data_IF_625394229613
#
_entry.id   IF_625394229613
#
_cell.length_a   1.000
_cell.length_b   1.000
_cell.length_c   1.000
_cell.angle_alpha   90.00
_cell.angle_beta   90.00
_cell.angle_gamma   90.00
#
_symmetry.space_group_name_H-M   'P 1'
#
loop_
_entity.id
_entity.type
_entity.pdbx_description
1 polymer ?
#
# COMPACT_ATOMS: atom_id res chain seq x y z
N UNK A 1 -3.71 13.84 21.76
CA UNK A 1 -4.67 12.50 21.67
C UNK A 1 -5.98 12.66 20.58
N UNK A 2 -6.24 13.88 20.17
CA UNK A 2 -6.97 13.89 19.54
C UNK A 2 -6.72 14.14 18.05
N UNK A 3 -5.92 14.83 17.61
CA UNK A 3 -5.19 14.95 15.92
C UNK A 3 -4.41 13.83 16.11
N UNK A 4 -4.04 12.67 16.84
CA UNK A 4 -3.16 11.44 16.76
C UNK A 4 -3.94 10.42 16.36
N UNK A 5 -5.08 10.47 16.58
CA UNK A 5 -6.43 9.81 16.06
C UNK A 5 -6.45 9.81 14.95
N UNK A 6 -6.76 11.19 14.38
CA UNK A 6 -6.71 11.92 12.75
C UNK A 6 -5.79 11.03 11.95
N UNK A 7 -4.42 11.38 12.43
CA UNK A 7 -3.59 10.87 11.50
C UNK A 7 -3.52 9.38 11.51
N UNK A 8 -3.70 8.91 12.43
CA UNK A 8 -4.10 7.22 12.30
C UNK A 8 -5.27 6.47 11.13
N UNK A 9 -6.05 7.34 11.56
CA UNK A 9 -7.05 7.01 10.50
C UNK A 9 -7.00 7.31 9.11
N UNK A 10 -6.43 8.45 8.48
CA UNK A 10 -5.96 8.68 7.57
C UNK A 10 -4.82 7.69 7.04
N UNK A 11 -3.48 7.52 7.40
CA UNK A 11 -2.39 6.53 7.21
C UNK A 11 -3.63 5.10 6.96
N UNK A 12 -4.47 4.58 7.34
CA UNK A 12 -5.07 3.29 7.23
C UNK A 12 -5.96 3.68 6.11
N UNK A 13 -6.45 4.68 5.71
CA UNK A 13 -7.17 4.80 4.82
C UNK A 13 -6.18 4.76 3.21
N UNK A 14 -4.99 5.34 3.69
CA UNK A 14 -4.30 5.19 2.72
C UNK A 14 -3.89 3.48 2.17
N UNK A 15 -3.17 2.84 3.39
CA UNK A 15 -2.72 1.57 3.11
C UNK A 15 -3.75 1.08 2.32
N UNK A 16 -5.09 0.85 2.98
CA UNK A 16 -6.07 0.23 2.28
C UNK A 16 -6.37 0.19 0.62
N UNK A 17 -6.22 1.49 0.25
CA UNK A 17 -6.40 2.31 -0.96
C UNK A 17 -5.37 1.79 -2.07
N UNK A 18 -4.17 1.70 -1.06
CA UNK A 18 -2.88 0.90 -1.65
C UNK A 18 -2.78 -0.38 -1.99
N UNK A 19 -3.38 -0.93 -1.09
CA UNK A 19 -3.57 -2.43 -1.41
C UNK A 19 -5.16 -3.03 -2.36
N UNK A 20 -6.29 -2.22 -2.22
CA UNK A 20 -6.89 -2.44 -3.14
C UNK A 20 -6.65 -2.11 -4.74
N UNK A 21 -5.90 -0.85 -4.97
CA UNK A 21 -5.05 -0.36 -6.16
C UNK A 21 -3.99 -2.25 -6.82
N UNK A 22 -3.54 -2.37 -5.56
CA UNK A 22 -2.36 -3.32 -6.22
C UNK A 22 -3.38 -4.74 -6.85
N UNK A 23 -4.69 -4.99 -5.72
CA UNK A 23 -5.09 -6.29 -6.08
C UNK A 23 -6.30 -5.96 -7.51
N UNK A 24 -6.53 -4.61 -7.84
CA UNK A 24 -7.17 -4.80 -9.66
C UNK A 24 -5.76 -4.66 -10.47
N UNK A 25 -5.00 -4.50 -10.32
CA UNK A 25 -3.28 -4.61 -10.99
C UNK A 25 -3.44 -5.85 -11.12
N UNK A 26 -3.42 -6.84 -9.73
CA UNK A 26 -3.22 -8.21 -9.95
C UNK A 26 -4.04 -8.22 -11.01
N UNK A 27 -5.54 -7.93 -10.70
CA UNK A 27 -6.69 -8.64 -11.84
C UNK A 27 -6.61 -8.38 -13.43
N UNK A 28 -6.22 -7.23 -13.43
CA UNK A 28 -5.51 -6.50 -14.91
C UNK A 28 -4.36 -8.06 -15.09
N UNK A 29 -3.44 -8.23 -14.65
CA UNK A 29 -2.24 -9.70 -14.95
C UNK A 29 -2.48 -10.42 -15.47
N UNK A 30 -4.04 -10.49 -14.61
CA UNK A 30 -4.26 -12.14 -14.87
C UNK A 30 -5.34 -12.23 -16.22
N UNK A 31 -5.70 -11.05 -16.92
CA UNK A 31 -6.38 -11.13 -18.39
C UNK A 31 -5.50 -11.96 -18.93
N UNK A 32 -6.14 -12.90 -19.48
CA UNK A 32 -5.19 -13.63 -20.73
C UNK A 32 -4.63 -12.82 -22.26
N UNK A 33 -5.81 -11.72 -22.10
CA UNK A 33 -6.08 -11.45 -23.66
C UNK A 33 -4.54 -9.64 -23.49
N UNK A 34 -3.83 -9.38 -22.45
CA UNK A 34 -2.79 -8.87 -21.34
C UNK A 34 -1.65 -8.83 -22.87
N UNK A 35 -1.16 -7.47 -23.39
CA UNK A 35 0.37 -7.65 -23.88
C UNK A 35 1.47 -7.50 -23.36
N UNK A 36 2.09 -8.24 -23.75
CA UNK A 36 3.68 -8.04 -23.11
C UNK A 36 3.87 -6.75 -22.33
N UNK A 37 3.92 -5.62 -23.26
CA UNK A 37 4.20 -4.08 -22.86
C UNK A 37 3.16 -3.89 -21.53
N UNK A 38 1.93 -4.31 -21.76
CA UNK A 38 0.78 -4.23 -20.54
C UNK A 38 1.64 -4.31 -19.41
N UNK A 39 1.97 -5.81 -19.61
CA UNK A 39 2.16 -6.87 -17.72
C UNK A 39 2.73 -5.99 -17.77
N UNK A 40 4.27 -5.85 -18.11
CA UNK A 40 5.25 -4.50 -18.00
C UNK A 40 4.93 -3.80 -16.70
N UNK A 41 4.04 -2.97 -17.83
CA UNK A 41 3.71 -1.60 -16.61
C UNK A 41 3.24 -2.13 -15.67
N UNK A 42 1.82 -2.96 -15.93
CA UNK A 42 0.70 -3.34 -14.85
C UNK A 42 1.61 -3.84 -13.65
N UNK A 43 2.62 -5.05 -13.71
CA UNK A 43 3.57 -4.98 -13.06
C UNK A 43 4.43 -4.28 -11.93
N UNK A 44 4.86 -3.09 -12.47
CA UNK A 44 5.68 -1.87 -12.07
C UNK A 44 4.88 -1.37 -11.37
N UNK A 45 3.85 -0.95 -11.71
CA UNK A 45 2.39 -0.16 -11.44
C UNK A 45 2.35 -0.75 -9.79
N UNK A 46 1.78 -1.70 -10.42
CA UNK A 46 1.47 -3.29 -8.52
C UNK A 46 2.96 -2.89 -7.64
N UNK A 47 3.80 -3.60 -7.78
CA UNK A 47 5.16 -3.31 -7.20
C UNK A 47 4.97 -2.22 -6.58
N UNK A 48 4.59 -0.55 -7.31
CA UNK A 48 4.88 0.22 -6.38
C UNK A 48 4.01 0.86 -5.33
N UNK A 49 2.40 0.45 -6.08
CA UNK A 49 1.59 0.34 -5.44
C UNK A 49 1.60 -0.39 -4.06
N UNK A 50 2.23 -2.03 -3.51
CA UNK A 50 2.50 -2.81 -2.30
C UNK A 50 3.86 -2.10 -1.74
N UNK A 51 5.05 -1.40 -2.42
CA UNK A 51 5.91 -0.66 -1.78
C UNK A 51 5.67 0.30 -0.67
N UNK A 52 4.49 1.46 -0.84
CA UNK A 52 3.86 2.37 -0.49
C UNK A 52 3.38 1.60 1.00
N UNK A 53 2.52 0.87 0.09
CA UNK A 53 2.05 -0.11 1.63
C UNK A 53 2.77 -0.56 2.88
N UNK A 54 3.95 -1.39 1.74
CA UNK A 54 4.75 -1.81 2.89
C UNK A 54 5.38 -0.54 3.79
N UNK A 55 5.71 0.25 3.24
CA UNK A 55 6.28 1.82 3.69
C UNK A 55 5.62 2.04 5.56
N UNK A 56 4.09 2.42 4.98
CA UNK A 56 3.44 2.73 5.80
C UNK A 56 3.07 1.82 6.92
N UNK A 57 3.03 0.62 7.16
CA UNK A 57 3.55 -0.59 8.06
C UNK A 57 4.49 -0.55 8.85
N UNK A 58 5.81 0.24 7.82
CA UNK A 58 6.79 0.17 8.51
C UNK A 58 7.21 1.19 9.52
N UNK A 59 6.42 2.24 8.84
CA UNK A 59 6.29 3.55 9.75
C UNK A 59 5.34 3.37 11.10
N UNK A 60 4.30 2.57 10.76
CA UNK A 60 3.39 2.03 11.93
C UNK A 60 4.25 1.76 13.15
N UNK A 61 4.86 0.78 12.36
CA UNK A 61 5.50 -0.19 13.54
C UNK A 61 6.97 0.74 14.16
N UNK A 62 7.31 1.41 13.64
CA UNK A 62 8.63 2.34 14.29
C UNK A 62 7.73 3.00 15.37
N UNK A 63 6.66 3.93 15.12
CA UNK A 63 5.87 4.61 16.01
C UNK A 63 5.52 3.78 17.03
N UNK A 64 4.75 2.69 17.38
CA UNK A 64 4.64 1.87 18.14
C UNK A 64 5.91 1.39 19.09
N UNK A 65 6.95 1.21 18.38
CA UNK A 65 7.78 0.86 19.06
C UNK A 65 8.94 1.97 20.00
N UNK A 66 8.59 3.60 19.40
CA UNK A 66 8.77 4.71 20.27
C UNK A 66 7.86 4.61 21.56
N UNK A 67 6.41 4.51 21.31
CA UNK A 67 5.65 4.48 21.82
C UNK A 67 5.87 3.81 23.28
N UNK A 68 6.36 2.07 23.04
CA UNK A 68 6.91 1.10 23.94
C UNK A 68 7.99 1.40 24.63
N UNK A 69 8.79 2.81 24.05
CA UNK A 69 10.28 2.34 24.82
C UNK A 69 10.32 3.44 25.92
N UNK A 70 9.19 4.18 26.13
CA UNK A 70 9.09 4.45 27.16
C UNK A 70 8.27 4.10 28.36
#
# INVERSE_FOLDING_TARGET
MAKEKEGFTEETIDFESKLQNAKKILDTLMNPEITLSDSVKAYEQGMKELTQAQKILEEAEIKITQIKGE
#
